data_IF_887461631435
#
_entry.id   IF_887461631435
#
_cell.length_a   1.000
_cell.length_b   1.000
_cell.length_c   1.000
_cell.angle_alpha   90.00
_cell.angle_beta   90.00
_cell.angle_gamma   90.00
#
_symmetry.space_group_name_H-M   'P 1'
#
loop_
_entity.id
_entity.type
_entity.pdbx_description
1 polymer ?
#
# COMPACT_ATOMS: atom_id res chain seq x y z
N UNK A 1 21.37 19.24 -16.12
CA UNK A 1 20.75 20.22 -15.54
C UNK A 1 19.14 19.47 -15.34
N UNK A 2 18.43 19.24 -16.13
CA UNK A 2 17.14 18.66 -16.40
C UNK A 2 16.78 17.53 -15.20
N UNK A 3 17.84 16.74 -15.48
CA UNK A 3 17.95 15.37 -14.66
C UNK A 3 17.68 15.71 -13.16
N UNK A 4 19.15 16.49 -12.47
CA UNK A 4 18.91 17.26 -11.28
C UNK A 4 17.82 17.41 -10.83
N UNK A 5 16.95 18.47 -11.62
CA UNK A 5 16.08 18.66 -11.23
C UNK A 5 14.63 18.16 -10.80
N UNK A 6 14.97 17.22 -11.78
CA UNK A 6 13.89 15.65 -11.41
C UNK A 6 13.82 15.26 -10.32
N UNK A 7 14.94 14.79 -10.10
CA UNK A 7 15.85 14.15 -8.83
C UNK A 7 15.18 14.90 -7.74
N UNK A 8 15.77 16.48 -7.65
CA UNK A 8 15.66 16.99 -6.86
C UNK A 8 13.81 17.40 -6.54
N UNK A 9 13.04 17.26 -7.32
CA UNK A 9 11.56 17.23 -7.75
C UNK A 9 10.44 15.74 -7.07
N UNK A 10 11.27 15.09 -7.05
CA UNK A 10 10.52 13.71 -7.13
C UNK A 10 11.09 13.16 -5.74
N UNK A 11 12.53 13.12 -5.51
CA UNK A 11 13.22 12.46 -4.47
C UNK A 11 13.73 11.19 -5.14
N UNK A 12 13.68 10.75 -6.52
CA UNK A 12 14.27 9.73 -7.19
C UNK A 12 15.44 9.89 -7.90
N UNK A 13 16.33 8.85 -7.84
CA UNK A 13 17.26 8.73 -8.95
C UNK A 13 16.87 8.61 -9.98
N UNK A 14 17.42 9.20 -11.39
CA UNK A 14 17.52 9.10 -12.68
C UNK A 14 19.25 8.29 -13.01
N UNK A 15 18.98 6.72 -12.90
CA UNK A 15 20.03 6.06 -13.90
C UNK A 15 19.83 6.12 -15.57
N UNK A 16 20.75 7.08 -16.13
CA UNK A 16 20.56 6.91 -17.48
C UNK A 16 21.97 6.39 -18.07
N UNK A 17 21.85 5.26 -18.63
CA UNK A 17 22.62 4.02 -19.06
C UNK A 17 23.30 4.16 -20.42
N UNK A 18 24.14 3.48 -21.00
CA UNK A 18 24.35 3.68 -22.35
C UNK A 18 23.41 2.91 -23.50
N UNK A 19 21.93 2.43 -22.65
CA UNK A 19 21.09 1.60 -23.69
C UNK A 19 20.57 2.56 -24.19
N UNK A 20 19.86 2.31 -25.33
CA UNK A 20 19.56 3.54 -26.12
C UNK A 20 17.72 4.00 -25.71
N UNK A 21 17.10 5.08 -25.35
CA UNK A 21 15.80 5.12 -25.19
C UNK A 21 15.35 4.78 -23.88
N UNK A 22 16.05 4.42 -22.94
CA UNK A 22 15.91 3.96 -21.44
C UNK A 22 16.27 5.06 -20.05
N UNK A 23 15.51 5.26 -19.48
CA UNK A 23 15.90 5.89 -18.12
C UNK A 23 15.46 4.77 -16.98
N UNK A 24 16.14 4.60 -15.88
CA UNK A 24 16.09 3.78 -15.11
C UNK A 24 15.54 4.31 -14.01
N UNK A 25 14.41 4.39 -12.99
CA UNK A 25 13.76 4.97 -12.18
C UNK A 25 14.34 3.75 -11.00
N UNK A 26 14.84 4.69 -9.70
CA UNK A 26 15.59 4.40 -8.46
C UNK A 26 14.83 4.71 -7.33
N UNK A 27 14.53 4.10 -6.65
CA UNK A 27 13.56 4.42 -5.39
C UNK A 27 13.17 3.51 -4.26
N UNK A 28 13.25 3.15 -3.11
CA UNK A 28 12.35 2.64 -2.19
C UNK A 28 11.13 3.10 -2.21
N UNK A 29 10.61 4.18 -2.61
CA UNK A 29 8.99 4.56 -2.17
C UNK A 29 8.46 4.51 -3.88
N UNK A 30 7.99 3.30 -3.62
CA UNK A 30 7.27 2.96 -5.20
C UNK A 30 5.96 3.93 -5.37
N UNK A 31 5.30 5.14 -4.89
CA UNK A 31 4.91 6.18 -4.95
C UNK A 31 4.88 7.35 -5.54
N UNK A 32 6.61 7.48 -4.83
CA UNK A 32 7.51 8.43 -5.93
C UNK A 32 8.24 8.21 -6.68
N UNK A 33 8.49 6.46 -7.30
CA UNK A 33 8.67 5.80 -8.48
C UNK A 33 7.66 6.05 -9.46
N UNK A 34 6.29 5.94 -9.20
CA UNK A 34 5.16 6.32 -10.28
C UNK A 34 5.29 7.86 -10.79
N UNK A 35 5.23 8.99 -9.55
CA UNK A 35 5.29 10.24 -9.54
C UNK A 35 6.29 10.43 -10.36
N UNK A 36 7.48 9.68 -10.55
CA UNK A 36 8.51 10.02 -11.48
C UNK A 36 8.36 9.84 -12.77
N UNK A 37 7.51 8.91 -12.89
CA UNK A 37 7.59 7.75 -14.17
C UNK A 37 6.23 9.01 -14.57
N UNK A 38 5.55 9.16 -14.82
CA UNK A 38 4.42 9.89 -15.47
C UNK A 38 4.60 11.58 -15.58
N UNK A 39 5.53 11.55 -14.67
CA UNK A 39 5.89 13.36 -14.31
C UNK A 39 7.13 13.07 -16.25
N UNK A 40 7.81 12.62 -15.79
CA UNK A 40 8.36 12.28 -17.17
C UNK A 40 8.12 11.61 -18.17
N UNK A 41 7.00 10.84 -18.17
CA UNK A 41 6.15 10.54 -19.41
C UNK A 41 5.17 11.86 -20.01
N UNK A 42 4.66 12.14 -19.03
CA UNK A 42 4.19 14.06 -19.56
C UNK A 42 4.86 15.01 -19.85
N UNK A 43 6.34 15.25 -19.30
CA UNK A 43 7.26 16.08 -19.66
C UNK A 43 7.99 15.48 -21.26
N UNK A 44 8.00 14.14 -21.43
CA UNK A 44 8.68 13.85 -23.02
C UNK A 44 7.80 14.32 -24.05
N UNK A 45 6.62 13.56 -23.49
CA UNK A 45 5.08 14.41 -24.54
C UNK A 45 5.13 15.21 -24.94
N UNK A 46 5.10 16.68 -24.04
CA UNK A 46 4.74 17.78 -23.92
C UNK A 46 5.91 18.62 -24.77
N UNK A 47 7.27 17.79 -24.51
CA UNK A 47 8.26 18.67 -25.42
C UNK A 47 9.12 19.57 -24.36
N UNK A 48 8.64 20.42 -23.63
CA UNK A 48 9.01 21.58 -22.78
C UNK A 48 9.54 20.60 -21.52
N UNK A 49 11.06 20.26 -21.83
CA UNK A 49 11.92 20.49 -20.63
C UNK A 49 13.06 21.27 -20.19
N UNK A 50 12.28 21.99 -19.01
CA UNK A 50 13.08 22.97 -18.28
C UNK A 50 12.87 22.95 -16.94
N UNK A 51 13.62 23.18 -16.20
CA UNK A 51 13.29 23.35 -14.30
C UNK A 51 12.21 23.43 -13.38
N UNK A 52 12.19 24.62 -14.10
CA UNK A 52 10.06 25.07 -13.75
C UNK A 52 9.35 24.31 -14.46
N UNK A 53 9.16 24.14 -15.44
CA UNK A 53 8.68 22.80 -15.96
C UNK A 53 8.35 22.09 -15.23
N UNK A 54 9.49 21.55 -15.07
CA UNK A 54 9.50 19.96 -14.30
C UNK A 54 8.64 19.79 -13.42
N UNK A 55 9.18 21.18 -11.97
CA UNK A 55 8.80 21.27 -10.78
C UNK A 55 7.06 21.80 -10.55
N UNK A 56 6.37 22.22 -11.81
CA UNK A 56 5.11 22.55 -12.17
C UNK A 56 4.25 20.84 -12.43
N UNK A 57 4.99 20.27 -13.35
CA UNK A 57 4.42 19.04 -13.63
C UNK A 57 4.21 17.90 -12.66
N UNK A 58 5.52 17.59 -12.12
CA UNK A 58 6.00 16.75 -10.69
C UNK A 58 5.00 17.08 -9.93
N UNK A 59 4.54 18.41 -9.23
CA UNK A 59 3.45 19.09 -7.92
C UNK A 59 2.15 18.27 -8.33
N UNK A 60 1.70 18.73 -10.25
CA UNK A 60 0.21 18.15 -10.75
C UNK A 60 0.21 16.87 -10.22
N UNK A 61 1.24 16.49 -10.47
CA UNK A 61 1.39 14.89 -11.06
C UNK A 61 1.13 14.01 -9.87
N UNK A 62 2.08 14.95 -8.55
CA UNK A 62 1.69 13.94 -7.09
C UNK A 62 -0.10 14.39 -6.75
N UNK A 63 -0.04 15.55 -6.68
CA UNK A 63 -1.76 15.71 -6.46
C UNK A 63 -2.96 14.98 -7.31
N UNK A 64 -2.58 14.52 -8.59
CA UNK A 64 -3.21 13.57 -9.32
C UNK A 64 -3.57 12.18 -8.54
N UNK A 65 -2.24 11.57 -8.02
CA UNK A 65 -1.77 10.67 -7.46
C UNK A 65 -2.29 10.34 -6.09
N UNK A 66 -2.16 11.10 -5.13
CA UNK A 66 -2.76 11.10 -4.25
C UNK A 66 -4.35 11.36 -3.67
N UNK A 67 -4.96 11.93 -4.91
CA UNK A 67 -6.72 12.05 -5.35
C UNK A 67 -6.56 10.29 -5.70
N UNK A 68 -6.11 9.80 -6.58
CA UNK A 68 -5.94 8.63 -6.93
C UNK A 68 -5.61 7.54 -5.52
N UNK A 69 -4.85 7.77 -5.21
CA UNK A 69 -4.86 6.61 -3.46
C UNK A 69 -6.12 6.84 -2.94
N UNK A 70 -6.80 7.95 -2.37
CA UNK A 70 -8.03 8.38 -1.65
C UNK A 70 -8.94 7.66 -2.58
N UNK A 71 -9.34 7.55 -4.00
CA UNK A 71 -10.42 7.69 -4.48
C UNK A 71 -10.05 5.26 -4.12
N UNK A 72 -9.35 4.92 -4.71
CA UNK A 72 -8.63 3.94 -4.64
C UNK A 72 -8.85 3.13 -3.35
N UNK A 73 -8.86 3.47 -2.05
CA UNK A 73 -8.52 3.60 -0.96
C UNK A 73 -10.70 3.24 -0.84
N UNK A 74 -11.05 4.26 -1.11
CA UNK A 74 -12.55 4.04 -0.84
C UNK A 74 -13.58 2.99 -1.32
N UNK A 75 -13.28 3.24 -2.88
CA UNK A 75 -13.84 1.56 -3.45
C UNK A 75 -13.66 0.84 -2.93
N UNK A 76 -12.17 0.89 -2.77
CA UNK A 76 -11.67 -0.65 -1.78
C UNK A 76 -13.06 -1.12 -0.81
N UNK A 77 -12.88 0.03 -0.01
CA UNK A 77 -13.40 -0.60 1.52
C UNK A 77 -14.98 -0.38 1.29
N UNK A 78 -15.53 0.31 0.10
CA UNK A 78 -17.25 -0.15 -0.52
C UNK A 78 -17.48 -0.89 -0.87
N UNK A 79 -16.55 -1.68 -2.15
CA UNK A 79 -16.41 -2.90 -2.47
C UNK A 79 -16.74 -4.01 -1.71
N UNK A 80 -16.02 -4.30 -0.66
CA UNK A 80 -15.94 -5.10 0.59
C UNK A 80 -16.86 -4.98 1.53
N UNK A 81 -17.68 -3.84 1.51
CA UNK A 81 -18.53 -3.69 2.28
C UNK A 81 -18.02 -3.76 4.03
N UNK A 82 -17.04 -2.45 4.03
CA UNK A 82 -16.27 -2.46 5.47
C UNK A 82 -16.20 -0.79 5.41
N UNK A 83 -16.75 -0.86 7.08
CA UNK A 83 -17.26 0.66 7.14
C UNK A 83 -16.71 1.29 8.58
N UNK A 84 -16.63 2.30 8.43
CA UNK A 84 -16.24 3.10 9.78
C UNK A 84 -14.43 2.93 9.52
N UNK A 85 -13.74 2.51 8.85
CA UNK A 85 -12.64 3.05 8.25
C UNK A 85 -11.90 4.23 8.90
N UNK A 86 -10.84 4.28 9.31
CA UNK A 86 -10.23 5.61 9.91
C UNK A 86 -9.63 5.99 8.43
N UNK A 87 -9.98 7.69 7.76
CA UNK A 87 -9.17 7.86 6.86
C UNK A 87 -7.84 7.41 6.27
N UNK A 88 -6.96 7.90 7.71
CA UNK A 88 -5.72 7.54 7.52
C UNK A 88 -5.79 6.01 6.55
N UNK A 89 -6.20 5.01 7.54
CA UNK A 89 -6.39 3.42 6.93
C UNK A 89 -7.00 3.02 5.62
N UNK A 90 -7.77 4.01 5.04
CA UNK A 90 -8.30 4.19 3.99
C UNK A 90 -7.22 4.40 2.99
N UNK A 91 -6.58 5.39 3.32
CA UNK A 91 -5.47 6.12 2.69
C UNK A 91 -4.36 5.18 2.34
N UNK A 92 -3.90 4.70 3.63
CA UNK A 92 -2.94 3.24 3.70
C UNK A 92 -3.64 2.33 2.50
N UNK A 93 -4.64 1.44 2.68
CA UNK A 93 -5.12 0.71 1.28
C UNK A 93 -5.08 1.01 0.43
N UNK A 94 -5.45 2.28 -0.01
CA UNK A 94 -4.99 2.89 -1.55
C UNK A 94 -3.63 2.68 -2.24
N UNK A 95 -2.80 3.28 -1.17
CA UNK A 95 -1.50 2.90 -1.33
C UNK A 95 -0.75 1.58 -1.95
N UNK A 96 -1.44 1.13 -1.22
CA UNK A 96 -1.26 -0.54 -1.46
C UNK A 96 -1.44 -1.09 -2.80
N UNK A 97 -2.15 -0.29 -3.90
CA UNK A 97 -2.37 -0.65 -5.28
C UNK A 97 -0.83 -0.23 -5.78
N UNK A 98 -0.29 0.37 -5.55
CA UNK A 98 1.01 0.81 -5.74
C UNK A 98 2.63 0.41 -5.10
N UNK A 99 1.98 -0.92 -4.84
CA UNK A 99 3.33 -1.48 -3.80
C UNK A 99 3.27 -3.04 -4.56
N UNK A 100 4.48 -3.97 -4.70
CA UNK A 100 4.32 -5.17 -5.15
C UNK A 100 5.10 -5.88 -3.62
N UNK A 101 4.73 -7.21 -3.25
CA UNK A 101 5.42 -8.01 -2.26
C UNK A 101 5.66 -10.04 -3.05
N UNK A 102 6.85 -10.06 -3.24
CA UNK A 102 6.99 -11.39 -4.11
C UNK A 102 5.99 -11.93 -5.03
N UNK A 103 6.42 -10.47 -6.06
CA UNK A 103 5.39 -10.50 -6.93
C UNK A 103 3.81 -10.62 -7.03
N UNK A 104 3.36 -10.26 -6.07
CA UNK A 104 1.75 -9.68 -5.94
C UNK A 104 1.83 -8.39 -5.91
N UNK A 105 0.53 -7.79 -6.48
CA UNK A 105 0.18 -6.29 -5.72
C UNK A 105 -0.32 -6.40 -4.36
N UNK A 106 -0.05 -5.77 -3.36
CA UNK A 106 -0.63 -5.49 -2.10
C UNK A 106 -1.60 -5.76 -1.91
N UNK A 107 -2.54 -4.24 -2.76
CA UNK A 107 -3.86 -4.79 -2.26
C UNK A 107 -4.83 -5.42 -3.11
N UNK A 108 -4.11 -6.51 -4.28
CA UNK A 108 -5.19 -7.73 -4.98
C UNK A 108 -4.47 -8.64 -3.51
N UNK A 109 -3.94 -9.13 -3.74
CA UNK A 109 -3.31 -9.94 -2.33
C UNK A 109 -4.18 -9.59 -1.38
N UNK A 110 -4.20 -8.15 -0.47
CA UNK A 110 -5.12 -7.76 0.44
C UNK A 110 -6.71 -8.27 0.69
N UNK A 111 -7.11 -7.98 -0.69
CA UNK A 111 -8.50 -8.05 -0.90
C UNK A 111 -8.61 -9.46 -0.97
N UNK A 112 -7.75 -10.30 -1.84
CA UNK A 112 -8.02 -11.78 -1.51
C UNK A 112 -8.29 -12.32 -0.15
N UNK A 113 -7.19 -12.01 0.60
CA UNK A 113 -7.11 -12.14 1.65
C UNK A 113 -8.41 -12.08 2.72
N UNK A 114 -9.01 -10.70 2.57
CA UNK A 114 -9.99 -10.62 2.96
C UNK A 114 -11.51 -11.36 2.80
N UNK A 115 -11.58 -11.88 1.58
CA UNK A 115 -13.00 -12.53 1.30
C UNK A 115 -12.28 -13.54 1.37
N UNK A 116 -11.53 -14.25 1.56
CA UNK A 116 -11.23 -15.61 1.83
C UNK A 116 -11.52 -15.86 3.62
N UNK A 117 -10.66 -14.69 4.38
CA UNK A 117 -11.23 -14.43 5.77
C UNK A 117 -12.91 -14.29 6.15
N UNK A 118 -13.50 -13.68 5.30
CA UNK A 118 -14.97 -13.60 5.79
C UNK A 118 -15.73 -15.30 5.18
N UNK A 119 -15.06 -15.60 3.93
CA UNK A 119 -15.63 -16.98 3.49
C UNK A 119 -15.43 -18.00 5.00
N UNK A 120 -14.09 -18.07 5.19
CA UNK A 120 -13.88 -18.80 6.46
C UNK A 120 -14.47 -18.79 7.68
N UNK A 121 -14.51 -17.36 8.13
CA UNK A 121 -15.31 -17.32 9.57
C UNK A 121 -16.79 -17.41 9.37
N UNK A 122 -17.61 -17.57 8.13
CA UNK A 122 -18.69 -17.30 8.28
C UNK A 122 -18.82 -19.00 8.33
N UNK A 123 -18.14 -20.14 7.52
CA UNK A 123 -18.61 -21.70 8.02
C UNK A 123 -17.71 -22.20 9.17
N UNK A 124 -17.26 -21.23 10.20
CA UNK A 124 -16.77 -21.62 11.43
C UNK A 124 -17.92 -20.66 12.22
N UNK A 125 -19.01 -20.23 11.77
CA UNK A 125 -19.72 -19.69 12.70
C UNK A 125 -19.43 -18.65 13.34
N UNK A 126 -18.20 -17.81 12.77
CA UNK A 126 -17.72 -17.03 13.55
C UNK A 126 -18.19 -14.89 12.74
N UNK A 127 -17.42 -14.19 13.23
CA UNK A 127 -17.65 -13.07 12.45
C UNK A 127 -17.23 -12.87 11.34
N UNK A 128 -17.61 -12.54 10.31
CA UNK A 128 -17.30 -12.67 8.75
C UNK A 128 -16.66 -11.63 8.49
N UNK A 129 -17.59 -10.14 9.49
CA UNK A 129 -17.15 -8.66 9.09
C UNK A 129 -16.40 -8.36 9.53
N UNK A 130 -15.37 -9.24 10.93
CA UNK A 130 -14.66 -8.55 11.25
C UNK A 130 -13.30 -9.37 10.97
N UNK A 131 -13.84 -10.62 10.28
CA UNK A 131 -12.31 -11.23 9.93
C UNK A 131 -11.79 -10.64 8.22
N UNK A 132 -12.65 -10.19 8.00
CA UNK A 132 -12.43 -9.69 6.57
C UNK A 132 -11.93 -8.26 6.70
N UNK A 133 -12.48 -7.28 7.56
CA UNK A 133 -11.75 -6.17 8.18
C UNK A 133 -10.07 -6.81 8.75
N UNK A 134 -10.00 -7.16 9.11
CA UNK A 134 -8.49 -8.10 9.84
C UNK A 134 -7.76 -8.27 8.27
N UNK A 135 -8.54 -9.24 7.58
CA UNK A 135 -7.91 -9.59 6.25
C UNK A 135 -7.37 -8.70 5.78
N UNK A 136 -7.96 -7.17 5.27
CA UNK A 136 -7.73 -5.86 4.68
C UNK A 136 -7.01 -5.35 4.97
N UNK A 137 -6.36 -5.36 6.24
CA UNK A 137 -5.43 -4.30 7.08
C UNK A 137 -4.03 -5.57 7.11
N UNK A 138 -4.00 -6.53 6.94
CA UNK A 138 -2.80 -7.16 7.75
C UNK A 138 -1.73 -6.76 7.26
N UNK A 139 -1.58 -6.66 6.27
CA UNK A 139 -0.33 -6.50 5.58
C UNK A 139 0.28 -4.63 5.89
N UNK A 140 -0.94 -3.69 6.41
CA UNK A 140 -0.51 -2.53 6.17
C UNK A 140 0.56 -1.76 6.28
N UNK A 141 1.30 -2.54 7.13
CA UNK A 141 2.80 -2.45 7.68
C UNK A 141 3.62 -2.29 6.44
N UNK A 142 3.56 -2.98 5.57
CA UNK A 142 4.20 -2.85 4.36
C UNK A 142 4.13 -1.58 3.88
N UNK A 143 3.14 -0.84 3.51
CA UNK A 143 3.20 0.58 3.16
C UNK A 143 4.16 1.84 3.82
N UNK A 144 4.65 2.06 4.94
CA UNK A 144 5.08 2.84 4.78
C UNK A 144 6.77 2.79 4.85
N UNK A 145 6.85 4.23 4.18
CA UNK A 145 8.33 4.62 3.34
C UNK A 145 9.50 4.65 3.95
N UNK A 146 8.81 4.67 5.79
CA UNK A 146 10.25 4.96 6.79
C UNK A 146 11.25 3.73 6.92
N UNK A 147 12.68 3.86 6.71
CA UNK A 147 13.21 2.58 7.46
C UNK A 147 12.83 2.73 9.15
N UNK A 148 12.38 1.02 9.59
CA UNK A 148 11.97 0.90 10.68
C UNK A 148 12.84 -0.29 11.41
N UNK A 149 13.22 -0.66 12.31
CA UNK A 149 13.81 -1.73 13.07
C UNK A 149 12.35 -3.23 13.26
N UNK A 150 10.85 -2.52 13.43
CA UNK A 150 9.74 -2.91 13.46
C UNK A 150 9.19 -4.17 11.87
N UNK A 151 9.30 -5.39 12.17
CA UNK A 151 8.42 -6.34 11.16
C UNK A 151 6.98 -5.33 10.53
N UNK A 152 6.53 -5.99 9.25
CA UNK A 152 5.46 -5.38 8.54
C UNK A 152 4.30 -5.69 9.93
N UNK A 153 4.47 -7.21 10.89
CA UNK A 153 3.24 -7.32 11.38
C UNK A 153 3.54 -6.31 12.56
N UNK A 154 4.26 -6.10 13.25
CA UNK A 154 3.95 -5.47 14.07
C UNK A 154 4.51 -3.76 13.94
N UNK A 155 4.21 -3.25 13.01
CA UNK A 155 4.37 -1.86 12.58
C UNK A 155 3.16 -1.62 11.97
N UNK A 156 2.37 -2.64 11.40
CA UNK A 156 1.10 -2.79 10.99
C UNK A 156 0.27 -2.80 12.42
N UNK A 157 0.29 -3.54 13.34
CA UNK A 157 -0.20 -3.70 14.64
C UNK A 157 -0.70 -2.25 14.88
N UNK A 158 0.79 -1.46 15.32
CA UNK A 158 0.83 0.09 15.70
C UNK A 158 0.62 0.91 15.34
N UNK A 159 0.23 0.82 13.87
CA UNK A 159 -0.53 1.80 12.58
C UNK A 159 -2.35 1.97 12.94
N UNK A 160 -2.91 0.26 13.02
CA UNK A 160 -4.10 0.31 13.45
C UNK A 160 -4.58 0.45 14.92
N UNK A 161 -3.64 -0.04 15.58
CA UNK A 161 -4.00 0.88 17.10
C UNK A 161 -3.84 2.07 17.19
N UNK A 162 -3.13 3.31 16.62
CA UNK A 162 -3.03 4.17 16.47
C UNK A 162 -4.12 4.35 15.87
N UNK A 163 -4.93 4.21 14.84
CA UNK A 163 -6.23 4.71 14.48
C UNK A 163 -7.13 4.55 14.54
N UNK A 164 -7.28 3.72 16.18
CA UNK A 164 -8.23 3.18 17.00
C UNK A 164 -9.21 2.23 16.22
N UNK A 165 -8.42 1.12 15.51
CA UNK A 165 -9.20 -0.29 14.99
C UNK A 165 -9.40 -1.03 16.56
N UNK A 166 -10.71 -2.31 16.48
CA UNK A 166 -10.97 -3.16 16.78
C UNK A 166 -9.23 -3.78 17.53
N UNK A 167 -9.36 -4.14 18.80
CA UNK A 167 -8.61 -5.16 19.68
C UNK A 167 -8.24 -6.35 18.67
N UNK A 168 -9.50 -6.93 18.23
CA UNK A 168 -9.01 -8.36 17.46
C UNK A 168 -8.47 -7.63 16.40
N UNK A 169 -8.60 -7.35 15.72
CA UNK A 169 -7.99 -6.53 14.12
C UNK A 169 -6.49 -6.10 14.24
N UNK A 170 -6.30 -5.57 15.81
CA UNK A 170 -4.85 -4.95 15.78
C UNK A 170 -4.30 -6.18 16.24
N UNK A 171 -4.51 -7.06 17.01
CA UNK A 171 -3.92 -8.50 17.63
C UNK A 171 -3.49 -9.30 15.95
N UNK A 172 -5.03 -9.63 15.50
CA UNK A 172 -5.14 -10.27 14.01
C UNK A 172 -3.80 -9.78 13.57
N UNK A 173 -3.46 -8.35 13.04
CA UNK A 173 -2.43 -8.01 12.51
C UNK A 173 -1.31 -8.28 12.75
N UNK A 174 -1.09 -7.78 14.44
CA UNK A 174 0.45 -8.65 15.03
C UNK A 174 0.85 -9.99 14.94
N UNK A 175 -0.37 -10.65 14.99
CA UNK A 175 0.15 -12.38 15.18
C UNK A 175 -0.07 -12.85 13.81
N UNK A 176 -0.21 -12.45 12.80
CA UNK A 176 -0.31 -13.42 11.55
C UNK A 176 0.81 -13.93 10.96
N UNK A 177 2.18 -13.68 11.40
CA UNK A 177 3.41 -14.05 11.34
C UNK A 177 4.03 -14.97 12.78
N UNK A 178 3.14 -15.03 13.82
CA UNK A 178 3.73 -15.46 15.19
C UNK A 178 4.50 -14.77 16.09
N UNK A 179 4.38 -13.01 15.61
CA UNK A 179 5.50 -12.29 16.55
C UNK A 179 4.93 -11.54 17.75
N UNK A 180 4.01 -11.64 17.86
CA UNK A 180 3.04 -11.86 19.05
C UNK A 180 1.54 -13.22 19.43
N UNK A 181 1.67 -13.44 20.31
CA UNK A 181 0.61 -14.45 20.87
C UNK A 181 -1.14 -14.12 20.37
N UNK A 182 -1.54 -15.16 19.99
CA UNK A 182 -3.03 -15.15 18.97
C UNK A 182 -4.09 -14.80 20.13
N UNK A 183 -4.49 -13.75 20.86
CA UNK A 183 -5.43 -13.83 21.69
C UNK A 183 -6.83 -13.38 21.12
N UNK A 184 -6.99 -13.66 20.17
CA UNK A 184 -8.29 -13.47 19.62
C UNK A 184 -8.36 -14.96 18.35
N UNK A 185 -9.78 -15.36 18.21
CA UNK A 185 -9.62 -16.04 17.52
C UNK A 185 -9.84 -16.06 16.15
N UNK A 186 -9.65 -15.21 15.31
CA UNK A 186 -9.70 -14.73 14.08
C UNK A 186 -8.44 -14.48 13.49
N UNK A 187 -7.66 -14.49 14.56
CA UNK A 187 -5.98 -14.48 14.09
C UNK A 187 -5.58 -15.53 13.55
N UNK A 188 -5.62 -16.83 14.23
CA UNK A 188 -5.63 -17.77 12.59
C UNK A 188 -6.29 -18.07 11.64
N UNK A 189 -7.22 -17.70 11.67
CA UNK A 189 -8.17 -17.33 10.17
C UNK A 189 -6.79 -16.60 9.04
N UNK A 190 -6.75 -15.12 9.73
CA UNK A 190 -5.89 -14.36 9.13
C UNK A 190 -4.35 -15.16 8.55
N UNK A 191 -3.94 -15.70 9.33
CA UNK A 191 -2.91 -16.37 9.05
C UNK A 191 -2.83 -17.79 8.03
N UNK A 192 -3.91 -18.22 7.83
CA UNK A 192 -3.94 -19.35 7.50
C UNK A 192 -4.63 -18.43 5.76
N UNK A 193 -5.12 -17.73 5.92
CA UNK A 193 -5.97 -16.99 4.22
C UNK A 193 -5.08 -16.18 3.83
N UNK A 194 -4.08 -15.74 4.72
CA UNK A 194 -2.75 -15.23 4.27
C UNK A 194 -1.70 -16.06 3.23
N UNK A 195 -1.69 -17.35 4.00
CA UNK A 195 -0.69 -18.76 3.38
C UNK A 195 -1.49 -19.01 2.21
N UNK A 196 -2.80 -19.20 2.07
CA UNK A 196 -3.27 -19.51 0.87
C UNK A 196 -3.25 -18.37 -0.20
N UNK A 197 -3.51 -17.34 0.01
CA UNK A 197 -3.45 -16.46 -1.03
C UNK A 197 -2.05 -16.15 -1.77
N UNK A 198 -1.06 -16.32 -0.82
CA UNK A 198 0.40 -16.10 -1.04
C UNK A 198 0.61 -17.28 -1.49
N UNK A 199 0.33 -18.55 -2.00
CA UNK A 199 0.69 -19.89 -2.68
C UNK A 199 0.86 -19.83 -3.82
#
# INVERSE_FOLDING_TARGET
>A
RNIRALEAATGVDLIVDDTPEAIVLSSFDPLRREIARLSLQRLVTDGRIHPARIEEVVEKTRRQIEEQVVEIGERTVIELGIHGLHKELVRIVGKMRFRSSYGQNLLMHSREVANLCAIMASELGMNPKLAKRAGLLHDIGKVPDEETELSHALLGMKIAEKYGENPAVVNAIGAHHDEVEMQYVIAPIIQACDAISGA
#
